data_IF_267579716454
#
_entry.id   IF_267579716454
#
_cell.length_a   1.000
_cell.length_b   1.000
_cell.length_c   1.000
_cell.angle_alpha   90.00
_cell.angle_beta   90.00
_cell.angle_gamma   90.00
#
_symmetry.space_group_name_H-M   'P 1'
#
loop_
_entity.id
_entity.type
_entity.pdbx_description
1 polymer ?
#
# COMPACT_ATOMS: atom_id res chain seq x y z
N UNK A 1 -18.28 31.54 -8.69
CA UNK A 1 -18.49 31.86 -6.82
C UNK A 1 -16.84 31.51 -6.31
N UNK A 2 -17.04 32.46 -5.43
CA UNK A 2 -15.21 32.18 -4.55
C UNK A 2 -16.09 31.49 -3.28
N UNK A 3 -17.03 31.83 -3.02
CA UNK A 3 -17.76 31.27 -1.94
C UNK A 3 -17.99 29.80 -1.85
N UNK A 4 -18.60 29.21 -2.57
CA UNK A 4 -18.66 28.22 -2.87
C UNK A 4 -17.48 27.68 -3.30
N UNK A 5 -16.20 27.67 -4.06
CA UNK A 5 -15.52 27.01 -4.35
C UNK A 5 -14.90 26.82 -2.65
N UNK A 6 -14.92 28.01 -1.97
CA UNK A 6 -14.16 27.61 -0.61
C UNK A 6 -14.45 26.74 -0.03
N UNK A 7 -15.95 26.63 -0.09
CA UNK A 7 -16.68 25.46 0.98
C UNK A 7 -16.51 23.84 0.01
N UNK A 8 -16.20 23.86 -1.20
CA UNK A 8 -15.99 22.59 -1.80
C UNK A 8 -14.58 22.18 -1.40
N UNK A 9 -13.37 23.85 -1.33
CA UNK A 9 -11.89 23.04 -0.95
C UNK A 9 -12.09 23.03 0.16
N UNK A 10 -12.95 23.07 1.34
CA UNK A 10 -12.88 22.86 2.79
C UNK A 10 -13.64 21.66 2.62
N UNK A 11 -14.44 21.17 1.88
CA UNK A 11 -15.15 20.08 1.88
C UNK A 11 -13.85 19.04 1.51
N UNK A 12 -13.29 19.36 0.59
CA UNK A 12 -11.91 17.91 -0.18
C UNK A 12 -10.96 17.85 0.99
N UNK A 13 -11.09 18.95 1.98
CA UNK A 13 -10.03 18.82 3.18
C UNK A 13 -10.67 17.95 4.31
N UNK A 14 -11.86 18.31 4.60
CA UNK A 14 -12.66 17.18 5.73
C UNK A 14 -12.51 16.10 4.92
N UNK A 15 -12.54 15.63 3.86
CA UNK A 15 -12.43 14.50 2.96
C UNK A 15 -10.88 13.87 2.60
N UNK A 16 -10.08 13.89 3.40
CA UNK A 16 -8.91 14.14 3.56
C UNK A 16 -7.61 14.45 2.47
N UNK A 17 -8.06 15.52 1.49
CA UNK A 17 -7.05 16.15 0.62
C UNK A 17 -6.26 17.41 1.23
N UNK A 18 -4.82 17.09 1.71
CA UNK A 18 -3.66 17.85 2.81
C UNK A 18 -2.78 18.38 1.44
N UNK A 19 -2.62 18.46 0.31
CA UNK A 19 -1.73 18.53 -0.62
C UNK A 19 -1.69 20.25 -0.74
N UNK A 20 -1.17 20.53 -0.01
CA UNK A 20 -1.12 22.46 -0.05
C UNK A 20 0.08 22.34 -0.97
N UNK A 21 0.83 22.24 -1.51
CA UNK A 21 1.81 22.14 -2.44
C UNK A 21 1.06 22.39 -4.10
N UNK A 22 0.12 21.00 -4.02
CA UNK A 22 -0.89 21.43 -4.86
C UNK A 22 -2.29 22.78 -5.44
N UNK A 23 -2.63 22.90 -3.87
CA UNK A 23 -3.42 24.35 -3.99
C UNK A 23 -3.05 25.33 -4.41
N UNK A 24 -1.16 25.58 -4.11
CA UNK A 24 -0.54 26.95 -4.29
C UNK A 24 -0.36 26.38 -5.88
N UNK A 25 -0.29 25.60 -6.98
CA UNK A 25 0.23 25.20 -8.08
C UNK A 25 -1.23 25.36 -8.84
N UNK A 26 -2.33 24.98 -8.35
CA UNK A 26 -3.98 24.99 -9.68
C UNK A 26 -4.19 26.21 -9.20
N UNK A 27 -3.96 26.72 -10.71
CA UNK A 27 -4.40 27.99 -11.11
C UNK A 27 -5.91 28.56 -11.06
N UNK A 28 -6.46 27.73 -11.07
CA UNK A 28 -8.19 27.34 -10.61
C UNK A 28 -8.41 28.15 -9.55
N UNK A 29 -7.50 27.87 -7.97
CA UNK A 29 -7.55 28.33 -7.11
C UNK A 29 -6.80 29.73 -6.25
N UNK A 30 -6.11 30.48 -7.45
CA UNK A 30 -5.54 31.33 -7.82
C UNK A 30 -6.41 32.87 -6.71
N UNK A 31 -7.63 32.88 -7.32
CA UNK A 31 -8.53 33.64 -6.76
C UNK A 31 -9.50 33.65 -5.47
N UNK A 32 -8.95 32.22 -4.94
CA UNK A 32 -9.00 32.49 -3.65
C UNK A 32 -7.50 32.52 -2.75
N UNK A 33 -6.19 32.43 -3.45
CA UNK A 33 -5.31 32.55 -2.17
C UNK A 33 -5.11 34.40 -1.73
N UNK A 34 -5.64 34.95 -2.46
CA UNK A 34 -5.47 36.59 -2.25
C UNK A 34 -6.71 36.72 -0.89
N UNK A 35 -7.72 35.57 -0.47
CA UNK A 35 -8.73 35.70 0.54
C UNK A 35 -8.35 36.11 1.96
N UNK A 36 -9.01 36.16 2.63
CA UNK A 36 -8.64 35.77 4.34
C UNK A 36 -8.95 34.32 4.34
N UNK A 37 -9.57 33.99 3.71
CA UNK A 37 -10.06 32.48 4.09
C UNK A 37 -9.05 31.61 3.64
N UNK A 38 -8.12 31.97 2.64
CA UNK A 38 -7.63 31.24 2.55
C UNK A 38 -6.25 31.00 3.52
N UNK A 39 -5.87 31.93 4.43
CA UNK A 39 -5.02 31.60 5.52
C UNK A 39 -5.26 30.94 6.20
N UNK A 40 -6.67 30.10 6.45
CA UNK A 40 -7.11 28.82 7.13
C UNK A 40 -6.67 27.46 6.98
N UNK A 41 -6.13 27.63 5.61
CA UNK A 41 -5.55 26.15 4.60
C UNK A 41 -4.05 26.11 4.87
N UNK A 42 -3.66 27.72 4.61
CA UNK A 42 -1.94 27.87 4.93
C UNK A 42 -1.67 26.82 6.01
N UNK A 43 -2.26 26.44 7.32
CA UNK A 43 -1.80 25.47 8.11
C UNK A 43 -2.17 24.27 7.66
N UNK A 44 -2.80 23.79 6.48
CA UNK A 44 -2.50 22.47 5.64
C UNK A 44 -1.26 22.07 5.38
N UNK A 45 -0.88 20.78 6.30
CA UNK A 45 0.76 20.18 6.48
C UNK A 45 1.24 19.94 5.68
N UNK A 46 2.41 20.54 5.10
CA UNK A 46 3.23 20.16 4.15
C UNK A 46 3.33 18.70 4.52
N UNK A 47 3.50 17.82 3.06
CA UNK A 47 3.69 16.07 3.46
C UNK A 47 4.92 16.12 4.20
N UNK A 48 5.28 14.93 4.64
CA UNK A 48 6.30 15.16 4.97
C UNK A 48 7.29 13.93 4.18
N UNK A 49 8.37 15.01 3.36
CA UNK A 49 9.48 14.39 2.57
C UNK A 49 10.22 13.61 3.09
N UNK A 50 10.07 12.15 2.44
CA UNK A 50 10.46 10.97 3.24
C UNK A 50 12.42 11.51 3.47
N UNK A 51 12.75 11.29 4.97
CA UNK A 51 14.21 11.02 4.83
C UNK A 51 15.13 10.68 4.51
N UNK A 52 16.59 11.04 3.88
CA UNK A 52 17.33 10.50 3.59
C UNK A 52 18.04 9.45 3.75
N UNK A 53 18.18 9.83 5.39
CA UNK A 53 18.62 8.30 6.44
C UNK A 53 17.51 7.27 7.04
N UNK A 54 17.73 6.34 6.17
CA UNK A 54 16.81 5.20 7.11
C UNK A 54 16.42 5.08 8.47
N UNK A 55 17.24 5.51 8.72
CA UNK A 55 16.75 5.49 10.79
C UNK A 55 16.14 6.74 11.09
N UNK A 56 15.94 7.29 9.91
CA UNK A 56 15.19 9.13 10.59
C UNK A 56 13.63 8.43 10.17
N UNK A 57 13.10 7.65 9.52
CA UNK A 57 11.88 6.92 9.27
C UNK A 57 11.15 6.73 10.51
N UNK A 58 10.28 7.23 10.79
CA UNK A 58 9.80 6.91 12.12
C UNK A 58 8.67 5.81 12.02
N UNK A 59 8.53 5.01 12.91
CA UNK A 59 7.29 3.66 12.70
C UNK A 59 6.32 4.21 13.90
N UNK A 60 5.33 4.26 13.68
CA UNK A 60 4.09 5.17 14.48
C UNK A 60 3.23 4.02 14.49
N UNK A 61 2.91 3.76 15.91
CA UNK A 61 2.07 2.57 16.42
C UNK A 61 0.77 3.72 17.29
N UNK A 62 1.10 4.59 17.39
CA UNK A 62 0.03 5.05 18.26
C UNK A 62 -1.31 4.81 18.23
N UNK A 63 -1.67 4.55 16.80
CA UNK A 63 -3.34 4.31 16.16
C UNK A 63 -3.89 2.83 16.50
N UNK A 64 -2.68 2.04 17.26
CA UNK A 64 -3.04 0.71 17.73
C UNK A 64 -3.85 0.76 18.85
N UNK A 65 -3.30 0.92 20.13
CA UNK A 65 -3.46 1.73 21.28
C UNK A 65 -4.85 2.76 21.00
N UNK A 66 -4.96 3.44 20.40
CA UNK A 66 -6.29 4.48 19.97
C UNK A 66 -7.55 3.24 19.74
N UNK A 67 -6.94 2.74 18.70
CA UNK A 67 -8.07 1.45 18.17
C UNK A 67 -8.53 1.27 19.45
N UNK A 68 -7.88 0.12 19.98
CA UNK A 68 -8.24 -0.58 21.24
C UNK A 68 -8.86 -0.13 22.32
N UNK A 69 -8.52 1.15 22.74
CA UNK A 69 -9.22 1.73 23.47
C UNK A 69 -10.73 2.78 22.96
N UNK A 70 -11.00 2.79 21.97
CA UNK A 70 -12.33 3.15 21.09
C UNK A 70 -12.86 1.95 20.86
N UNK A 71 -12.32 0.34 20.58
CA UNK A 71 -13.08 -0.62 20.34
C UNK A 71 -13.77 -1.29 21.73
N UNK A 72 -13.18 -1.34 22.98
CA UNK A 72 -13.05 -1.40 24.61
C UNK A 72 -14.78 -0.64 24.72
N UNK A 73 -14.64 0.85 24.61
CA UNK A 73 -15.57 1.96 24.65
C UNK A 73 -16.74 1.26 23.79
N UNK A 74 -16.34 1.22 22.60
CA UNK A 74 -17.82 0.35 21.61
C UNK A 74 -18.42 -0.96 22.10
N UNK A 75 -17.38 -1.62 22.85
CA UNK A 75 -18.38 -3.10 23.64
C UNK A 75 -19.41 -2.59 24.25
N UNK A 76 -18.64 -1.29 25.08
CA UNK A 76 -19.46 -1.22 26.21
C UNK A 76 -20.72 -0.36 26.39
N UNK A 77 -20.77 0.80 25.34
CA UNK A 77 -21.75 1.27 24.70
C UNK A 77 -21.88 1.43 23.23
N UNK A 78 -22.90 0.53 22.74
CA UNK A 78 -23.09 -0.39 21.67
C UNK A 78 -24.26 1.18 20.52
N UNK A 79 -24.64 1.71 21.26
CA UNK A 79 -25.55 2.60 21.11
C UNK A 79 -25.00 3.81 21.16
N UNK A 80 -23.60 4.25 21.28
CA UNK A 80 -22.79 4.88 20.89
C UNK A 80 -21.61 4.87 20.09
N UNK A 81 -21.33 3.72 19.30
CA UNK A 81 -20.38 3.10 18.48
C UNK A 81 -20.04 4.56 17.74
N UNK A 82 -20.64 4.90 16.86
CA UNK A 82 -19.93 6.25 15.72
C UNK A 82 -19.67 7.08 16.76
N UNK A 83 -19.66 7.72 17.88
CA UNK A 83 -19.34 8.69 18.20
C UNK A 83 -17.86 8.39 18.98
N UNK A 84 -18.09 7.64 19.46
CA UNK A 84 -16.97 6.53 20.32
C UNK A 84 -15.88 6.74 19.69
N UNK A 85 -15.88 6.02 17.96
CA UNK A 85 -14.79 5.31 17.24
C UNK A 85 -14.40 6.93 16.93
N UNK A 86 -15.55 7.61 16.29
CA UNK A 86 -15.06 8.94 15.80
C UNK A 86 -13.94 10.22 16.89
N UNK A 87 -14.70 10.01 18.32
CA UNK A 87 -13.50 10.87 19.41
C UNK A 87 -12.28 9.49 19.32
N UNK A 88 -12.54 8.91 19.81
CA UNK A 88 -11.36 7.99 20.50
C UNK A 88 -10.18 7.43 19.92
N UNK A 89 -11.08 6.98 17.89
CA UNK A 89 -9.95 6.60 17.18
C UNK A 89 -9.49 7.60 16.42
N UNK A 90 -10.49 8.15 15.07
CA UNK A 90 -10.02 8.86 14.10
C UNK A 90 -10.14 10.84 14.84
N UNK A 91 -10.12 10.96 15.88
CA UNK A 91 -10.27 12.79 16.30
C UNK A 91 -8.68 12.54 16.62
N UNK A 92 -8.37 11.31 17.62
CA UNK A 92 -7.02 11.18 17.85
C UNK A 92 -5.88 10.54 17.12
N UNK A 93 -6.20 9.82 15.78
CA UNK A 93 -5.43 9.40 15.01
C UNK A 93 -4.03 10.01 14.41
N UNK A 94 -3.27 9.65 14.48
CA UNK A 94 -2.24 10.00 13.34
C UNK A 94 -2.52 10.44 12.38
N UNK A 95 -1.43 11.55 11.57
CA UNK A 95 -1.93 11.84 10.55
C UNK A 95 -1.80 10.57 9.17
N UNK A 96 -1.15 9.68 9.33
CA UNK A 96 -1.57 7.85 8.49
C UNK A 96 -2.83 7.97 8.58
N UNK A 97 -3.31 7.80 9.78
CA UNK A 97 -4.46 7.09 10.05
C UNK A 97 -5.62 8.10 9.44
N UNK A 98 -5.33 9.03 9.29
CA UNK A 98 -6.38 10.18 8.22
C UNK A 98 -6.38 9.60 6.73
N UNK A 99 -5.26 10.04 6.52
CA UNK A 99 -5.04 9.09 5.38
C UNK A 99 -5.59 8.20 4.50
N UNK A 100 -4.93 6.97 5.52
CA UNK A 100 -5.77 5.79 5.44
C UNK A 100 -7.51 5.84 5.39
N UNK A 101 -8.14 6.54 6.22
CA UNK A 101 -9.31 6.73 6.57
C UNK A 101 -9.84 7.28 4.89
N UNK A 102 -9.75 8.30 4.32
CA UNK A 102 -9.65 8.86 3.19
C UNK A 102 -9.66 8.03 1.88
N UNK A 103 -8.35 7.35 2.16
CA UNK A 103 -8.00 6.50 0.52
C UNK A 103 -8.72 4.85 0.84
N UNK A 104 -8.29 4.13 1.79
CA UNK A 104 -9.10 2.72 2.19
C UNK A 104 -10.44 2.89 2.80
N UNK A 105 -10.83 3.44 3.70
CA UNK A 105 -11.88 3.28 4.33
C UNK A 105 -13.17 4.34 4.02
N UNK A 106 -13.88 3.68 3.36
CA UNK A 106 -15.05 4.66 2.50
C UNK A 106 -15.67 5.38 3.32
N UNK A 107 -16.68 4.92 4.68
CA UNK A 107 -17.30 6.12 5.98
C UNK A 107 -16.51 5.04 7.33
N UNK A 108 -16.79 5.82 8.43
CA UNK A 108 -16.98 5.39 9.71
C UNK A 108 -18.18 4.61 10.00
N UNK A 109 -19.32 4.85 9.15
CA UNK A 109 -20.19 3.80 9.17
C UNK A 109 -19.75 2.39 8.32
N UNK A 110 -19.25 2.22 7.49
CA UNK A 110 -19.01 1.51 6.91
C UNK A 110 -17.70 0.14 8.08
N UNK A 111 -16.98 1.09 7.86
CA UNK A 111 -15.73 0.50 9.16
C UNK A 111 -16.93 0.06 10.14
N UNK A 112 -17.69 0.59 11.09
CA UNK A 112 -18.21 -0.07 12.08
C UNK A 112 -19.17 -1.51 11.86
N UNK A 113 -20.10 -0.92 10.88
CA UNK A 113 -20.80 -2.40 9.90
C UNK A 113 -19.52 -3.18 9.76
N UNK A 114 -18.65 -3.46 9.15
CA UNK A 114 -17.75 -4.26 8.91
C UNK A 114 -17.16 -4.69 10.36
N UNK A 115 -16.70 -3.90 11.60
CA UNK A 115 -16.39 -4.92 12.21
C UNK A 115 -17.34 -5.63 13.02
N UNK A 116 -18.70 -5.14 12.82
CA UNK A 116 -20.13 -5.55 13.37
C UNK A 116 -20.24 -7.02 12.82
N UNK A 117 -20.18 -7.07 11.70
CA UNK A 117 -19.85 -8.71 10.83
C UNK A 117 -18.59 -9.43 11.26
N UNK A 118 -17.68 -9.36 12.15
CA UNK A 118 -16.26 -9.93 12.15
C UNK A 118 -16.05 -9.49 13.68
N UNK A 119 -16.95 -9.96 14.58
CA UNK A 119 -16.68 -9.54 16.18
C UNK A 119 -15.95 -10.58 16.51
N UNK A 120 -15.74 -11.59 16.27
CA UNK A 120 -14.64 -12.64 16.31
C UNK A 120 -13.61 -12.74 16.19
N UNK A 121 -13.38 -12.19 14.68
CA UNK A 121 -11.92 -12.21 14.02
C UNK A 121 -11.29 -10.70 14.69
N UNK A 122 -12.00 -9.46 14.87
CA UNK A 122 -11.38 -8.36 15.92
C UNK A 122 -11.15 -8.35 16.66
N UNK A 123 -11.74 -9.46 17.63
CA UNK A 123 -11.61 -9.49 19.18
C UNK A 123 -10.21 -10.42 19.13
N UNK A 124 -9.63 -11.50 18.24
CA UNK A 124 -8.82 -12.49 18.20
C UNK A 124 -7.27 -11.82 17.59
N UNK A 125 -7.07 -10.77 16.89
CA UNK A 125 -6.01 -9.83 16.30
C UNK A 125 -5.75 -9.13 17.39
N UNK A 126 -6.58 -8.71 18.35
CA UNK A 126 -5.80 -7.41 19.21
C UNK A 126 -4.07 -7.74 19.68
N UNK A 127 -3.84 -9.16 19.92
CA UNK A 127 -2.66 -9.70 20.83
C UNK A 127 -1.54 -8.99 19.76
N UNK A 128 -1.51 -9.68 18.56
CA UNK A 128 -1.22 -10.02 17.39
C UNK A 128 -0.78 -8.57 16.50
N UNK A 129 -1.32 -7.28 16.56
CA UNK A 129 -1.19 -5.81 16.49
C UNK A 129 -0.44 -5.75 16.75
N UNK A 130 -0.20 -5.69 18.31
CA UNK A 130 1.01 -5.18 19.31
C UNK A 130 2.40 -5.38 18.83
N UNK A 131 2.46 -6.01 18.40
CA UNK A 131 3.67 -7.07 18.01
C UNK A 131 4.96 -6.88 16.51
N UNK A 132 4.09 -5.59 16.38
CA UNK A 132 4.63 -4.82 15.03
C UNK A 132 5.53 -3.84 16.37
N UNK A 133 5.74 -4.04 17.40
CA UNK A 133 6.99 -3.58 18.25
C UNK A 133 7.89 -4.14 18.01
N UNK A 134 7.38 -5.51 18.08
CA UNK A 134 9.34 -6.39 17.82
C UNK A 134 9.68 -6.27 16.57
N UNK A 135 9.12 -6.32 15.76
CA UNK A 135 9.57 -6.33 14.25
C UNK A 135 9.74 -5.18 13.91
N UNK A 136 10.68 -3.54 14.45
CA UNK A 136 10.94 -2.47 13.73
C UNK A 136 12.05 -2.66 13.33
N UNK A 137 13.26 -3.34 14.12
CA UNK A 137 14.50 -3.48 13.76
C UNK A 137 14.67 -4.16 12.49
N UNK A 138 13.88 -5.40 12.00
CA UNK A 138 13.86 -6.05 10.58
C UNK A 138 13.08 -4.75 9.86
N UNK A 139 12.69 -3.95 10.11
CA UNK A 139 11.79 -2.95 8.79
C UNK A 139 12.98 -2.09 8.77
N UNK A 140 12.94 -1.64 9.87
CA UNK A 140 14.43 -0.44 9.33
C UNK A 140 15.92 -1.07 8.80
N UNK A 141 16.07 -2.83 8.66
CA UNK A 141 17.45 -3.20 8.25
C UNK A 141 17.12 -3.38 7.03
N UNK A 142 15.29 -3.53 6.53
CA UNK A 142 14.87 -3.39 5.14
C UNK A 142 15.38 -2.16 4.43
N UNK A 143 15.34 -0.78 5.47
CA UNK A 143 15.18 0.14 4.88
C UNK A 143 17.01 0.71 4.56
N UNK A 144 17.69 0.31 5.41
CA UNK A 144 19.58 0.20 5.37
C UNK A 144 19.64 -0.73 3.76
N UNK A 145 19.03 -1.99 3.85
CA UNK A 145 19.60 -2.28 2.95
C UNK A 145 18.79 -2.04 1.57
N UNK A 146 17.89 -1.01 1.52
CA UNK A 146 17.07 -0.41 0.28
C UNK A 146 18.07 1.16 -0.05
N UNK A 147 18.69 1.92 0.95
CA UNK A 147 19.67 2.53 1.05
C UNK A 147 21.31 2.41 0.49
N UNK A 148 21.43 1.07 0.38
CA UNK A 148 22.94 0.58 -0.05
C UNK A 148 22.71 0.20 -1.33
N UNK A 149 21.26 -0.15 -1.86
CA UNK A 149 21.20 -0.67 -3.62
C UNK A 149 20.80 1.19 -3.99
N UNK A 150 20.12 1.35 -3.60
CA UNK A 150 19.95 3.06 -4.45
C UNK A 150 19.77 4.18 -3.09
N UNK A 151 21.35 4.58 -3.20
CA UNK A 151 21.59 5.88 -2.12
C UNK A 151 20.38 7.38 -2.60
N UNK A 152 19.80 7.08 -3.25
CA UNK A 152 18.67 8.31 -3.93
C UNK A 152 17.13 8.15 -2.99
N UNK A 153 17.33 7.03 -2.49
CA UNK A 153 15.67 6.32 -2.10
C UNK A 153 15.55 7.41 -0.81
N UNK A 154 14.19 7.69 -0.58
CA UNK A 154 13.34 8.49 0.20
C UNK A 154 13.13 7.72 1.27
N UNK A 155 13.00 7.78 2.51
CA UNK A 155 12.32 6.84 3.85
C UNK A 155 11.39 7.84 4.35
N UNK A 156 10.25 7.50 4.26
CA UNK A 156 9.17 8.19 4.61
C UNK A 156 8.80 7.30 6.44
N UNK A 157 7.90 8.30 7.16
CA UNK A 157 7.15 7.35 8.27
C UNK A 157 6.37 6.57 7.46
N UNK A 158 6.76 5.67 8.67
CA UNK A 158 5.17 4.12 8.45
C UNK A 158 4.13 4.20 9.47
N UNK A 159 3.27 4.42 9.36
CA UNK A 159 1.90 4.05 9.84
C UNK A 159 1.23 2.74 10.07
N UNK A 160 1.34 2.11 11.61
CA UNK A 160 0.15 0.74 11.45
C UNK A 160 -0.97 1.13 11.98
N UNK A 161 -1.92 0.86 11.61
CA UNK A 161 -3.46 1.37 11.47
C UNK A 161 -4.14 -0.21 12.03
N UNK A 162 -5.61 -0.07 12.37
CA UNK A 162 -6.81 -1.03 12.74
C UNK A 162 -7.74 -0.65 11.43
N UNK A 163 -7.72 -0.80 9.89
CA UNK A 163 -8.90 -0.41 9.08
C UNK A 163 -9.99 -1.48 9.22
N UNK A 164 -10.87 -1.60 8.42
CA UNK A 164 -12.02 -2.41 7.84
C UNK A 164 -11.96 -3.66 7.42
N UNK A 165 -10.68 -4.56 6.93
CA UNK A 165 -9.76 -5.54 6.62
C UNK A 165 -9.78 -4.95 4.58
N UNK A 166 -9.18 -3.13 4.88
CA UNK A 166 -9.34 -2.75 3.27
C UNK A 166 -8.19 -2.57 2.45
N UNK A 167 -7.10 -2.81 3.41
CA UNK A 167 -5.75 -2.56 2.52
C UNK A 167 -4.44 -3.10 3.50
N UNK A 168 -3.80 -4.21 3.22
CA UNK A 168 -2.31 -4.82 3.73
C UNK A 168 -1.65 -3.48 4.03
N UNK A 169 -1.41 -2.64 2.64
CA UNK A 169 -0.43 -1.79 2.75
C UNK A 169 -1.15 -0.90 1.53
N UNK A 170 -0.29 0.67 1.22
CA UNK A 170 -0.40 1.79 0.75
C UNK A 170 0.51 2.42 1.01
N UNK A 171 0.30 3.78 0.22
CA UNK A 171 1.25 5.11 0.32
C UNK A 171 0.37 6.02 -0.07
N UNK A 172 0.66 7.33 0.93
CA UNK A 172 0.40 8.40 0.97
C UNK A 172 1.30 8.94 0.75
N UNK A 173 1.21 10.90 0.53
CA UNK A 173 2.44 11.71 0.95
C UNK A 173 2.92 11.98 1.99
N UNK A 174 2.18 11.32 3.37
CA UNK A 174 2.75 10.98 4.42
C UNK A 174 3.18 10.42 4.75
N UNK A 175 3.29 9.02 3.93
CA UNK A 175 4.25 7.89 4.38
C UNK A 175 3.23 6.68 3.89
N UNK A 176 4.20 5.58 4.67
CA UNK A 176 3.77 4.13 4.16
C UNK A 176 2.01 4.03 4.63
N UNK A 177 1.26 3.05 4.44
CA UNK A 177 -0.41 3.18 5.68
C UNK A 177 -0.36 1.66 5.68
N UNK A 178 -0.03 0.86 6.95
CA UNK A 178 -0.18 -0.35 6.99
C UNK A 178 -1.63 -0.96 7.55
N UNK A 179 -2.43 -1.59 7.17
CA UNK A 179 -3.61 -2.44 8.02
C UNK A 179 -3.27 -3.56 8.42
N UNK A 180 -3.04 -3.42 9.89
CA UNK A 180 -2.80 -4.53 10.63
C UNK A 180 -3.84 -5.40 10.69
N UNK A 181 -5.14 -5.68 10.22
CA UNK A 181 -5.82 -6.06 10.24
C UNK A 181 -6.09 -7.04 8.79
N UNK A 182 -4.97 -7.30 8.49
CA UNK A 182 -4.79 -7.53 7.32
C UNK A 182 -3.59 -8.56 7.16
N UNK A 183 -2.55 -8.09 8.46
CA UNK A 183 -1.18 -8.57 8.13
C UNK A 183 -0.58 -9.88 9.73
N UNK A 184 -1.74 -10.02 10.26
CA UNK A 184 -1.51 -10.64 11.60
C UNK A 184 -1.81 -11.85 12.00
N UNK A 185 -1.75 -12.76 11.06
CA UNK A 185 -2.37 -13.82 11.21
C UNK A 185 -1.24 -14.91 11.79
N UNK A 186 -1.92 -15.62 12.70
CA UNK A 186 -1.49 -16.79 12.99
C UNK A 186 -2.48 -18.17 13.47
N UNK A 187 -2.31 -19.16 13.65
CA UNK A 187 -3.30 -20.33 13.09
C UNK A 187 -4.32 -20.50 13.86
N UNK A 188 -4.37 -19.99 15.23
CA UNK A 188 -5.22 -19.51 16.45
C UNK A 188 -6.30 -18.31 15.93
N UNK A 189 -6.31 -17.38 14.91
CA UNK A 189 -7.12 -16.65 15.05
C UNK A 189 -8.27 -17.41 13.96
N UNK A 190 -9.58 -16.94 14.16
CA UNK A 190 -10.42 -17.83 13.62
C UNK A 190 -10.72 -16.59 11.91
N UNK A 191 -10.89 -17.77 10.82
CA UNK A 191 -10.75 -17.19 9.74
C UNK A 191 -12.30 -16.71 9.41
N UNK A 192 -13.76 -17.83 10.21
CA UNK A 192 -14.69 -18.20 10.05
C UNK A 192 -15.73 -16.81 8.97
N UNK A 193 -15.40 -15.62 9.49
CA UNK A 193 -16.15 -14.30 9.45
C UNK A 193 -15.54 -13.81 7.91
N UNK A 194 -14.43 -14.47 7.64
CA UNK A 194 -13.68 -13.90 6.45
C UNK A 194 -13.99 -14.47 5.13
N UNK A 195 -13.81 -13.88 4.17
CA UNK A 195 -14.60 -14.42 3.06
C UNK A 195 -13.47 -15.32 2.46
N UNK A 196 -13.66 -15.89 1.20
CA UNK A 196 -12.07 -16.38 0.20
C UNK A 196 -11.36 -15.59 0.09
N UNK A 197 -11.78 -14.34 -0.35
CA UNK A 197 -10.46 -13.58 -0.84
C UNK A 197 -9.58 -12.94 0.33
N UNK A 198 -10.34 -12.58 1.46
CA UNK A 198 -10.03 -11.92 3.03
C UNK A 198 -9.12 -13.43 3.57
N UNK A 199 -9.43 -14.27 3.76
CA UNK A 199 -8.72 -15.72 3.69
C UNK A 199 -7.16 -15.74 3.17
N UNK A 200 -7.29 -15.67 2.18
CA UNK A 200 -6.55 -16.02 1.26
C UNK A 200 -5.04 -15.10 1.16
N UNK A 201 -5.23 -13.38 1.44
CA UNK A 201 -5.11 -12.25 1.86
C UNK A 201 -4.48 -12.16 3.06
N UNK A 202 -5.39 -12.80 4.17
CA UNK A 202 -4.65 -12.43 5.72
C UNK A 202 -3.22 -13.09 5.66
N UNK A 203 -1.98 -12.27 5.87
CA UNK A 203 -0.41 -12.54 5.65
C UNK A 203 -0.33 -12.74 7.08
N UNK A 204 0.57 -13.48 7.47
CA UNK A 204 0.99 -14.32 8.22
C UNK A 204 2.08 -12.96 9.11
N UNK A 205 2.07 -13.04 10.39
CA UNK A 205 2.25 -12.17 11.30
C UNK A 205 3.85 -11.64 10.88
N UNK A 206 4.78 -12.38 10.81
CA UNK A 206 6.15 -12.19 10.13
C UNK A 206 6.22 -11.60 8.80
N UNK A 207 5.44 -11.54 8.22
CA UNK A 207 5.44 -10.56 6.98
C UNK A 207 5.86 -9.44 7.05
N UNK A 208 5.14 -8.51 8.06
CA UNK A 208 4.89 -7.03 8.39
C UNK A 208 6.05 -6.57 7.94
N UNK A 209 7.35 -6.52 8.01
CA UNK A 209 8.51 -5.84 7.29
C UNK A 209 8.51 -6.06 5.45
N UNK A 210 7.87 -7.24 5.31
CA UNK A 210 8.60 -7.65 4.01
C UNK A 210 7.01 -6.39 3.24
N UNK A 211 6.04 -6.64 3.51
CA UNK A 211 4.85 -5.50 3.20
C UNK A 211 5.35 -3.95 3.42
N UNK A 212 5.93 -3.65 4.34
CA UNK A 212 6.81 -2.65 4.69
C UNK A 212 8.03 -2.13 4.15
N UNK A 213 8.91 -3.21 3.15
CA UNK A 213 9.69 -3.48 1.95
C UNK A 213 8.85 -2.41 0.59
N UNK A 214 7.96 -3.38 0.51
CA UNK A 214 6.85 -3.28 -0.95
C UNK A 214 6.43 -2.19 -0.97
N UNK A 215 5.75 -1.20 0.25
CA UNK A 215 5.26 -0.07 0.15
C UNK A 215 6.23 0.85 -0.10
N UNK A 216 7.52 0.39 0.69
CA UNK A 216 8.86 1.47 0.25
C UNK A 216 9.05 1.66 -1.32
N UNK A 217 8.86 0.47 -1.82
CA UNK A 217 8.95 0.66 -3.51
C UNK A 217 8.16 1.57 -3.95
N UNK A 218 6.83 1.34 -3.46
CA UNK A 218 5.54 2.39 -4.12
C UNK A 218 6.28 3.84 -4.06
N UNK A 219 6.45 4.57 -3.01
CA UNK A 219 7.19 5.63 -2.46
C UNK A 219 8.15 6.36 -3.42
N UNK A 220 9.34 5.40 -4.22
CA UNK A 220 10.10 5.49 -4.79
C UNK A 220 9.30 5.87 -6.30
N UNK A 221 8.43 4.97 -6.77
CA UNK A 221 7.98 5.42 -8.01
C UNK A 221 7.51 6.30 -8.82
N UNK A 222 7.73 7.82 -8.15
CA UNK A 222 6.91 9.07 -8.46
C UNK A 222 7.59 9.25 -9.80
N UNK A 223 8.86 8.54 -10.16
CA UNK A 223 9.42 9.05 -11.53
C UNK A 223 9.06 8.36 -12.50
N UNK A 224 7.97 7.23 -12.25
CA UNK A 224 8.29 6.06 -13.06
C UNK A 224 6.76 6.58 -14.46
N UNK A 225 6.69 6.51 -15.56
CA UNK A 225 5.94 7.41 -16.85
C UNK A 225 4.95 6.23 -16.60
N UNK A 226 3.63 6.54 -15.96
CA UNK A 226 2.83 5.58 -15.70
C UNK A 226 1.60 5.55 -17.32
N UNK A 227 1.10 4.92 -17.71
CA UNK A 227 0.19 4.58 -18.89
C UNK A 227 -0.66 3.69 -18.62
N UNK A 228 -1.42 3.25 -19.88
CA UNK A 228 -3.21 2.81 -19.36
C UNK A 228 -2.90 1.00 -19.42
N UNK A 229 -2.07 0.72 -19.74
CA UNK A 229 -1.84 -0.99 -20.53
C UNK A 229 -1.43 -1.59 -19.47
N UNK A 230 -1.87 -2.78 -19.14
CA UNK A 230 -1.68 -3.87 -18.47
C UNK A 230 -0.65 -4.14 -18.34
N UNK A 231 0.33 -4.00 -19.03
CA UNK A 231 2.00 -3.74 -19.18
C UNK A 231 2.78 -3.15 -18.00
N UNK A 232 2.06 -1.24 -18.38
CA UNK A 232 2.92 -0.29 -16.91
C UNK A 232 1.93 -1.20 -16.31
N UNK A 233 0.88 -1.25 -15.34
CA UNK A 233 0.41 -1.94 -14.03
C UNK A 233 1.18 -2.90 -13.38
N UNK A 234 1.15 -4.09 -14.63
CA UNK A 234 2.32 -4.98 -13.88
C UNK A 234 3.62 -5.19 -13.33
N UNK A 235 3.78 -4.03 -14.23
CA UNK A 235 5.40 -4.04 -13.92
C UNK A 235 5.54 -2.73 -12.35
N UNK A 236 4.72 -2.12 -12.12
CA UNK A 236 4.38 -1.14 -10.80
C UNK A 236 4.23 -1.93 -9.57
N UNK A 237 3.49 -3.16 -9.58
CA UNK A 237 3.27 -3.82 -9.19
C UNK A 237 4.31 -5.17 -8.34
N UNK A 238 4.40 -5.57 -9.92
CA UNK A 238 5.76 -6.63 -9.55
C UNK A 238 7.32 -6.01 -9.08
N UNK A 239 7.56 -4.64 -9.72
CA UNK A 239 8.98 -4.28 -9.05
C UNK A 239 9.20 -3.88 -7.48
N UNK A 240 7.96 -3.66 -7.22
CA UNK A 240 7.21 -3.52 -5.30
C UNK A 240 7.64 -4.80 -4.78
N UNK A 241 7.38 -5.99 -5.40
CA UNK A 241 7.55 -7.37 -5.01
C UNK A 241 8.72 -7.63 -5.18
N UNK A 242 9.76 -7.65 -6.13
CA UNK A 242 10.77 -7.73 -6.87
C UNK A 242 12.22 -6.92 -5.65
N UNK A 243 11.97 -5.91 -5.77
CA UNK A 243 13.03 -5.03 -4.64
C UNK A 243 12.63 -5.26 -3.08
N UNK A 244 11.14 -5.34 -3.03
CA UNK A 244 11.29 -5.81 -1.84
C UNK A 244 11.78 -7.16 -1.23
N UNK A 245 11.60 -7.87 -1.78
CA UNK A 245 12.36 -9.69 -1.87
C UNK A 245 13.67 -9.38 -2.06
N UNK A 246 14.57 -7.98 -2.82
CA UNK A 246 15.53 -8.05 -2.17
C UNK A 246 16.54 -7.94 -1.24
N UNK A 247 15.15 -6.56 -0.60
CA UNK A 247 15.89 -5.94 0.78
C UNK A 247 15.22 -6.37 2.39
N UNK A 248 14.10 -7.48 1.54
CA UNK A 248 13.61 -8.05 2.78
C UNK A 248 13.80 -9.87 3.23
N UNK A 249 14.04 -10.18 2.06
CA UNK A 249 14.57 -11.45 2.15
C UNK A 249 13.46 -12.47 1.24
N UNK A 250 12.16 -12.27 1.37
CA UNK A 250 11.30 -12.56 1.50
C UNK A 250 10.34 -12.32 0.17
N UNK A 251 9.83 -12.78 -0.61
CA UNK A 251 8.56 -12.38 -1.29
C UNK A 251 6.94 -11.85 -1.06
N UNK A 252 6.66 -10.85 -0.52
CA UNK A 252 5.28 -10.33 -0.25
C UNK A 252 4.09 -11.55 -0.93
N UNK A 253 4.20 -11.97 -1.94
CA UNK A 253 3.15 -12.35 -2.82
C UNK A 253 3.41 -13.64 -2.92
N UNK A 254 4.25 -14.94 -1.77
CA UNK A 254 4.87 -15.88 -2.44
C UNK A 254 3.57 -16.91 -2.50
N UNK A 255 2.41 -16.73 -2.44
CA UNK A 255 1.32 -17.08 -3.17
C UNK A 255 1.09 -17.39 -4.54
N UNK A 256 1.53 -16.43 -4.95
CA UNK A 256 0.89 -16.37 -6.48
C UNK A 256 2.73 -17.38 -7.22
N UNK A 257 3.76 -17.12 -6.56
CA UNK A 257 4.94 -18.22 -6.61
C UNK A 257 4.42 -19.39 -6.45
N UNK A 258 3.79 -19.78 -5.33
CA UNK A 258 3.50 -21.46 -5.71
C UNK A 258 2.51 -21.86 -6.25
N UNK A 259 1.45 -20.94 -6.79
CA UNK A 259 0.45 -20.98 -8.10
C UNK A 259 1.11 -20.93 -9.45
N UNK A 260 1.80 -20.40 -9.31
CA UNK A 260 2.85 -20.01 -10.94
C UNK A 260 3.72 -21.40 -11.02
N UNK A 261 3.94 -22.53 -10.37
CA UNK A 261 4.30 -23.15 -10.68
C UNK A 261 4.17 -24.24 -11.38
N UNK A 262 4.82 -24.52 -12.69
CA UNK A 262 4.34 -25.24 -13.64
C UNK A 262 3.41 -24.56 -14.61
N UNK A 263 2.74 -23.72 -14.20
CA UNK A 263 2.01 -23.00 -14.94
C UNK A 263 2.33 -21.64 -15.72
N UNK A 264 3.62 -21.71 -15.56
CA UNK A 264 4.18 -20.06 -15.91
C UNK A 264 4.05 -20.07 -17.41
N UNK A 265 4.51 -21.08 -17.99
CA UNK A 265 4.02 -20.81 -19.59
C UNK A 265 2.73 -20.01 -19.71
N UNK A 266 2.21 -21.01 -19.17
CA UNK A 266 0.19 -20.40 -19.64
C UNK A 266 0.08 -19.45 -19.08
N UNK A 267 0.38 -19.11 -18.03
CA UNK A 267 0.03 -17.95 -17.35
C UNK A 267 0.39 -16.39 -18.43
N UNK A 268 1.78 -16.56 -18.63
CA UNK A 268 2.79 -15.74 -19.61
C UNK A 268 1.81 -15.54 -20.66
N UNK A 269 1.55 -16.84 -21.71
CA UNK A 269 0.96 -16.86 -22.73
C UNK A 269 -0.37 -16.25 -22.63
N UNK A 270 -1.13 -16.32 -21.49
CA UNK A 270 -2.34 -15.11 -21.33
C UNK A 270 -2.20 -13.91 -20.93
N UNK A 271 -1.23 -13.18 -20.43
CA UNK A 271 -0.48 -12.07 -20.19
C UNK A 271 -0.45 -11.27 -21.51
N UNK A 272 0.60 -11.94 -22.38
CA UNK A 272 0.56 -11.57 -23.68
C UNK A 272 -0.95 -11.11 -24.44
N UNK A 273 -1.53 -11.86 -24.27
CA UNK A 273 -3.09 -11.14 -25.17
C UNK A 273 -2.98 -10.22 -25.22
N UNK A 274 -2.84 -9.54 -23.59
CA UNK A 274 -3.90 -8.50 -23.14
C UNK A 274 -2.75 -7.30 -22.68
N UNK A 275 -1.42 -7.72 -23.02
CA UNK A 275 -0.35 -6.48 -21.84
C UNK A 275 -0.09 -5.24 -22.79
N UNK A 276 -0.66 -5.19 -23.79
CA UNK A 276 -1.16 -3.45 -24.59
C UNK A 276 -2.17 -3.06 -24.25
N UNK A 277 -3.11 -3.66 -23.69
CA UNK A 277 -4.89 -3.54 -23.67
C UNK A 277 -5.00 -2.87 -22.09
N UNK A 278 -5.76 -2.11 -21.60
CA UNK A 278 -6.17 -1.58 -20.61
C UNK A 278 -6.93 -2.53 -20.06
N UNK A 279 -6.24 -3.53 -19.77
CA UNK A 279 -6.83 -4.49 -18.76
C UNK A 279 -6.41 -4.96 -17.55
N UNK A 280 -6.17 -4.07 -16.77
CA UNK A 280 -5.46 -4.14 -15.35
C UNK A 280 -5.69 -5.06 -14.54
N UNK A 281 -7.49 -4.46 -14.50
CA UNK A 281 -8.79 -5.34 -14.18
C UNK A 281 -8.40 -6.84 -13.99
N UNK A 282 -8.49 -7.23 -14.76
CA UNK A 282 -8.69 -8.83 -15.05
C UNK A 282 -6.77 -9.59 -14.07
N UNK A 283 -6.05 -9.08 -13.93
CA UNK A 283 -4.81 -9.34 -13.24
C UNK A 283 -3.93 -8.62 -11.90
N UNK A 284 -4.79 -7.31 -11.32
CA UNK A 284 -4.09 -6.62 -10.16
C UNK A 284 -5.88 -5.81 -9.47
N UNK A 285 -5.94 -5.70 -8.28
CA UNK A 285 -6.75 -5.69 -7.72
C UNK A 285 -8.13 -6.07 -8.21
N UNK A 286 -8.38 -7.29 -8.74
CA UNK A 286 -9.22 -7.87 -9.05
C UNK A 286 -9.46 -9.10 -7.99
N UNK A 287 -9.85 -9.02 -6.43
CA UNK A 287 -10.15 -9.85 -5.55
C UNK A 287 -11.49 -10.03 -5.12
N UNK A 288 -12.26 -9.54 -6.40
CA UNK A 288 -14.03 -9.92 -6.12
C UNK A 288 -14.00 -11.04 -7.56
N UNK A 289 -12.98 -11.33 -8.21
CA UNK A 289 -12.83 -11.93 -9.17
C UNK A 289 -11.77 -13.75 -8.91
N UNK A 290 -12.09 -13.07 -7.43
CA UNK A 290 -10.88 -14.87 -6.89
C UNK A 290 -11.47 -15.82 -6.55
N UNK A 291 -10.89 -17.25 -7.25
CA UNK A 291 -11.48 -18.26 -7.20
C UNK A 291 -9.74 -19.41 -7.08
N UNK A 292 -10.09 -20.91 -6.71
CA UNK A 292 -9.19 -21.70 -6.59
C UNK A 292 -8.13 -21.65 -7.90
N UNK A 293 -8.42 -21.77 -9.04
CA UNK A 293 -8.02 -21.70 -10.64
C UNK A 293 -7.59 -20.24 -10.93
N UNK A 294 -7.62 -18.78 -10.38
CA UNK A 294 -7.93 -17.74 -10.84
C UNK A 294 -7.37 -17.24 -9.60
N UNK A 295 -6.23 -17.38 -8.93
CA UNK A 295 -5.54 -16.02 -7.72
C UNK A 295 -6.31 -14.91 -7.96
N UNK A 296 -6.53 -13.96 -7.06
CA UNK A 296 -6.16 -12.71 -7.36
C UNK A 296 -4.88 -11.81 -7.56
N UNK A 297 -4.28 -11.32 -7.94
CA UNK A 297 -3.15 -9.96 -8.21
C UNK A 297 -2.06 -11.04 -8.69
N UNK A 298 -2.72 -11.63 -9.29
CA UNK A 298 -1.32 -12.67 -10.78
C UNK A 298 -0.74 -11.88 -11.54
N UNK A 299 -0.74 -10.70 -12.05
CA UNK A 299 0.09 -10.03 -12.32
C UNK A 299 1.27 -8.86 -11.33
N UNK A 300 1.17 -9.15 -10.06
CA UNK A 300 2.44 -8.97 -9.54
C UNK A 300 3.67 -10.04 -9.81
N UNK A 301 3.16 -11.27 -10.05
CA UNK A 301 4.44 -12.16 -10.38
C UNK A 301 4.39 -12.48 -11.71
N UNK A 302 3.51 -11.51 -12.97
CA UNK A 302 4.20 -10.88 -14.08
C UNK A 302 5.07 -9.74 -14.06
N UNK A 303 5.02 -9.00 -13.41
CA UNK A 303 6.03 -7.68 -13.31
C UNK A 303 6.80 -8.02 -12.22
N UNK A 304 6.85 -9.05 -11.50
CA UNK A 304 7.79 -9.51 -10.77
C UNK A 304 9.16 -10.40 -12.16
N UNK A 305 8.52 -11.05 -12.49
CA UNK A 305 9.35 -11.99 -13.57
C UNK A 305 10.10 -10.80 -14.65
N UNK A 306 9.23 -9.91 -14.54
CA UNK A 306 10.16 -9.06 -16.42
C UNK A 306 11.00 -8.44 -14.97
N UNK A 307 10.81 -7.80 -13.88
CA UNK A 307 11.82 -6.74 -13.55
C UNK A 307 13.13 -7.76 -12.98
N UNK A 308 12.96 -9.21 -12.83
CA UNK A 308 14.08 -10.01 -12.17
C UNK A 308 14.77 -10.82 -13.75
N UNK A 309 14.54 -10.55 -14.72
CA UNK A 309 15.19 -10.99 -15.76
C UNK A 309 15.92 -10.13 -16.10
N UNK A 310 15.74 -8.60 -16.02
CA UNK A 310 15.97 -7.72 -16.21
C UNK A 310 17.44 -7.19 -15.49
N UNK A 311 17.25 -7.51 -13.86
CA UNK A 311 18.16 -7.80 -12.99
C UNK A 311 18.92 -8.92 -12.99
N UNK A 312 18.95 -10.26 -13.73
CA UNK A 312 19.29 -10.96 -13.77
C UNK A 312 20.54 -10.95 -14.82
N UNK A 313 19.76 -10.77 -15.75
CA UNK A 313 20.98 -10.42 -16.84
C UNK A 313 22.18 -8.84 -17.20
N UNK A 314 21.29 -8.00 -15.91
CA UNK A 314 22.82 -7.29 -16.20
C UNK A 314 23.87 -7.61 -15.90
N UNK A 315 24.86 -6.83 -15.82
CA UNK A 315 26.24 -7.27 -15.36
C UNK A 315 26.64 -6.14 -14.34
N UNK A 316 25.63 -4.69 -13.99
CA UNK A 316 26.02 -3.69 -12.90
C UNK A 316 24.35 -4.10 -12.00
N UNK A 317 24.37 -4.56 -11.18
CA UNK A 317 23.23 -4.55 -10.51
C UNK A 317 22.62 -3.56 -9.75
N UNK A 318 23.50 -2.37 -9.64
CA UNK A 318 23.29 -1.18 -9.40
C UNK A 318 22.24 -0.11 -10.36
N UNK A 319 22.86 -0.23 -11.45
CA UNK A 319 22.80 0.20 -12.74
C UNK A 319 21.07 -0.19 -13.16
N UNK A 320 20.75 -1.66 -12.88
CA UNK A 320 19.83 -2.44 -13.08
C UNK A 320 18.06 -1.98 -12.10
N UNK A 321 19.00 -1.83 -10.60
CA UNK A 321 18.25 -1.51 -9.95
C UNK A 321 17.46 0.45 -9.86
N UNK A 322 18.68 0.38 -10.22
CA UNK A 322 18.09 2.49 -11.14
C UNK A 322 17.07 2.34 -11.95
N UNK A 323 17.45 1.31 -12.95
CA UNK A 323 16.70 0.97 -14.31
C UNK A 323 15.13 0.98 -14.19
N UNK A 324 15.70 -0.18 -13.18
CA UNK A 324 13.72 -0.31 -12.81
C UNK A 324 12.78 0.51 -11.95
N UNK A 325 13.83 1.26 -10.86
CA UNK A 325 12.98 2.24 -10.20
C UNK A 325 12.81 3.75 -10.83
N UNK A 326 13.36 3.74 -11.86
CA UNK A 326 13.20 5.10 -12.88
C UNK A 326 12.47 4.69 -14.74
N UNK A 327 12.02 3.62 -14.56
CA UNK A 327 11.24 3.22 -16.48
C UNK A 327 10.56 4.33 -16.52
N UNK A 328 10.83 4.97 -18.08
CA UNK A 328 10.21 5.76 -18.84
C UNK A 328 9.49 5.27 -20.30
N UNK A 329 10.17 4.12 -20.59
CA UNK A 329 8.96 3.38 -21.51
C UNK A 329 8.67 1.71 -21.27
N UNK A 330 7.91 1.15 -20.78
CA UNK A 330 7.29 0.18 -20.17
C UNK A 330 7.64 -0.80 -21.23
N UNK A 331 7.23 -0.83 -22.92
CA UNK A 331 7.58 -1.69 -23.82
C UNK A 331 9.07 -1.81 -23.78
N UNK A 332 9.92 -0.50 -24.01
CA UNK A 332 10.84 -0.95 -24.51
C UNK A 332 12.07 -1.66 -23.13
N UNK A 333 11.44 -1.06 -21.90
CA UNK A 333 12.54 -2.28 -20.76
C UNK A 333 11.63 -3.53 -20.47
N UNK A 334 10.61 -3.91 -21.00
CA UNK A 334 10.12 -4.86 -21.23
C UNK A 334 10.92 -6.09 -22.38
N UNK A 335 11.14 -5.45 -23.35
CA UNK A 335 11.67 -5.89 -24.30
C UNK A 335 13.56 -6.23 -24.51
N UNK A 336 14.05 -5.50 -23.89
CA UNK A 336 15.17 -5.28 -22.89
C UNK A 336 15.58 -6.49 -21.95
N UNK A 337 14.01 -6.52 -20.63
CA UNK A 337 14.51 -7.35 -20.04
C UNK A 337 15.07 -9.20 -20.31
N UNK A 338 14.56 -9.81 -21.21
CA UNK A 338 15.13 -10.84 -21.70
C UNK A 338 14.15 -12.21 -20.91
N UNK A 339 12.83 -11.61 -20.51
CA UNK A 339 12.03 -12.06 -19.48
C UNK A 339 11.23 -13.29 -20.72
N UNK A 340 11.30 -13.40 -21.71
CA UNK A 340 10.78 -14.09 -22.98
C UNK A 340 11.75 -15.80 -22.73
N UNK A 341 12.76 -15.58 -23.13
CA UNK A 341 14.08 -16.45 -22.65
C UNK A 341 13.74 -17.26 -21.13
N UNK A 342 13.72 -16.09 -20.27
CA UNK A 342 13.68 -16.90 -18.83
C UNK A 342 12.74 -17.40 -19.08
N UNK A 343 11.08 -17.19 -19.27
CA UNK A 343 9.96 -18.06 -19.13
C UNK A 343 10.04 -19.32 -20.15
N UNK A 344 10.64 -19.16 -21.28
CA UNK A 344 10.97 -20.46 -21.95
C UNK A 344 11.63 -21.30 -21.54
N UNK A 345 12.36 -21.31 -20.34
CA UNK A 345 13.45 -22.37 -19.76
C UNK A 345 12.83 -22.49 -18.70
N UNK A 346 12.24 -22.25 -18.22
CA UNK A 346 11.33 -22.69 -17.12
C UNK A 346 10.35 -23.76 -17.53
#
# INVERSE_FOLDING_TARGET
DKVQALKYLQLAIDNGYSSMEHLKKDSDLDILHQLPEWKKFAALRQPVTGSADPLQAKLVTTDIANFWDAYDRAQTDTANRYSIYKKYYIDKGSIGLQDYFATKVSTLKSFIAGHDKRPLFYAAIRKNTYTVETQKAQMQAAFVKMKALYPATKFPDVYFVIGNFSSGGTVSKNGLLLGLDQGVRTPDIPTGELNLWQRNNFGGLHKLPIIVAHELIHFQQDNIKRDTTLLSGVMIEGMADFIAELISGSNPNLRLHVFAKGKEKQIWADFKKEMYLKRAKNWIANGSQETPDHPADLGYWVGYMICKAYYDKAADKTQAINDILNIQDHRKFYEQSGVEAMIAGL
#
